data_IF_237901211473
#
_entry.id   IF_237901211473
#
_cell.length_a   1.000
_cell.length_b   1.000
_cell.length_c   1.000
_cell.angle_alpha   90.00
_cell.angle_beta   90.00
_cell.angle_gamma   90.00
#
_symmetry.space_group_name_H-M   'P 1'
#
loop_
_entity.id
_entity.type
_entity.pdbx_description
1 polymer ?
#
# COMPACT_ATOMS: atom_id res chain seq x y z
N UNK A 1 -22.59 6.28 -5.73
CA UNK A 1 -21.83 5.05 -6.02
C UNK A 1 -22.58 4.02 -4.88
N UNK A 2 -23.36 3.03 -5.67
CA UNK A 2 -23.87 1.76 -5.08
C UNK A 2 -22.86 1.05 -3.63
N UNK A 3 -23.70 0.43 -2.54
CA UNK A 3 -22.80 0.00 -1.96
C UNK A 3 -22.52 -1.80 -2.26
N UNK A 4 -21.27 -2.17 -1.90
CA UNK A 4 -20.81 -3.29 -2.35
C UNK A 4 -21.79 -4.24 -1.55
N UNK A 5 -22.23 -5.14 -2.42
CA UNK A 5 -23.10 -6.54 -1.78
C UNK A 5 -22.22 -7.27 -1.39
N UNK A 6 -22.63 -8.13 -0.29
CA UNK A 6 -22.04 -9.76 -0.06
C UNK A 6 -21.67 -10.42 -1.28
N UNK A 7 -22.03 -10.31 -1.98
CA UNK A 7 -21.92 -11.16 -3.01
C UNK A 7 -20.89 -10.92 -4.14
N UNK A 8 -20.71 -9.66 -4.29
CA UNK A 8 -19.65 -8.61 -4.89
C UNK A 8 -18.17 -8.78 -4.18
N UNK A 9 -18.45 -8.85 -2.70
CA UNK A 9 -17.31 -8.69 -1.77
C UNK A 9 -16.76 -10.28 -2.18
N UNK A 10 -17.74 -11.46 -1.80
CA UNK A 10 -16.65 -12.54 -1.84
C UNK A 10 -16.38 -13.13 -3.20
N UNK A 11 -17.41 -12.55 -4.41
CA UNK A 11 -16.41 -12.66 -5.68
C UNK A 11 -15.06 -11.73 -5.88
N UNK A 12 -14.24 -10.76 -5.74
CA UNK A 12 -13.99 -10.40 -5.44
C UNK A 12 -12.71 -10.86 -4.76
N UNK A 13 -12.97 -11.26 -3.70
CA UNK A 13 -11.98 -11.75 -2.94
C UNK A 13 -11.29 -13.16 -3.29
N UNK A 14 -12.58 -14.44 -3.66
CA UNK A 14 -12.39 -15.50 -4.54
C UNK A 14 -11.21 -14.94 -5.68
N UNK A 15 -11.18 -13.95 -6.27
CA UNK A 15 -10.48 -13.71 -7.36
C UNK A 15 -9.30 -13.30 -7.17
N UNK A 16 -8.98 -12.41 -5.89
CA UNK A 16 -8.25 -11.94 -5.25
C UNK A 16 -7.00 -13.18 -4.89
N UNK A 17 -7.62 -14.04 -4.55
CA UNK A 17 -7.12 -15.64 -4.20
C UNK A 17 -6.55 -16.48 -5.41
N UNK A 18 -7.26 -16.17 -5.98
CA UNK A 18 -6.96 -16.79 -7.28
C UNK A 18 -5.80 -16.29 -8.23
N UNK A 19 -5.60 -14.97 -8.14
CA UNK A 19 -4.52 -14.12 -8.39
C UNK A 19 -3.07 -14.65 -7.12
N UNK A 20 -3.04 -14.24 -6.13
CA UNK A 20 -2.68 -14.33 -5.13
C UNK A 20 -1.38 -16.00 -4.92
N UNK A 21 -2.27 -16.75 -5.48
CA UNK A 21 -1.86 -18.31 -5.38
C UNK A 21 -1.13 -18.53 -6.54
N UNK A 22 -1.14 -17.68 -7.34
CA UNK A 22 -0.54 -18.07 -8.63
C UNK A 22 1.11 -17.00 -8.41
N UNK A 23 0.62 -15.66 -7.72
CA UNK A 23 1.53 -15.14 -7.29
C UNK A 23 2.97 -15.73 -6.43
N UNK A 24 2.48 -16.57 -5.47
CA UNK A 24 3.15 -17.30 -4.47
C UNK A 24 3.66 -18.28 -5.12
N UNK A 25 3.19 -19.29 -6.03
CA UNK A 25 3.73 -20.16 -7.03
C UNK A 25 4.89 -19.83 -7.68
N UNK A 26 4.70 -18.59 -8.11
CA UNK A 26 5.51 -17.89 -8.83
C UNK A 26 5.14 -18.16 -10.57
N UNK A 27 3.75 -18.22 -10.35
CA UNK A 27 3.19 -19.02 -11.76
C UNK A 27 2.65 -17.02 -12.58
N UNK A 28 3.24 -16.99 -14.15
CA UNK A 28 2.67 -16.11 -14.64
C UNK A 28 1.01 -15.69 -14.75
N UNK A 29 0.64 -14.59 -14.22
CA UNK A 29 -1.06 -13.97 -14.13
C UNK A 29 -0.93 -12.63 -14.63
N UNK A 30 -1.78 -12.45 -15.39
CA UNK A 30 -2.16 -10.86 -15.63
C UNK A 30 -3.50 -10.34 -15.21
N UNK A 31 -3.23 -9.44 -14.32
CA UNK A 31 -4.04 -8.69 -13.18
C UNK A 31 -5.50 -7.88 -14.26
N UNK A 32 -5.33 -7.58 -15.39
CA UNK A 32 -6.14 -7.25 -16.91
C UNK A 32 -6.92 -8.27 -17.12
N UNK A 33 -6.74 -10.14 -16.73
CA UNK A 33 -7.41 -10.53 -17.55
C UNK A 33 -8.25 -11.07 -16.40
N UNK A 34 -7.81 -10.88 -15.21
CA UNK A 34 -8.57 -11.36 -14.25
C UNK A 34 -9.85 -10.42 -14.35
N UNK A 35 -9.59 -9.03 -14.00
CA UNK A 35 -9.94 -7.71 -14.09
C UNK A 35 -11.33 -8.09 -14.98
N UNK A 36 -10.96 -8.16 -16.25
CA UNK A 36 -12.18 -8.29 -17.18
C UNK A 36 -13.24 -10.04 -16.98
N UNK A 37 -12.66 -11.15 -16.76
CA UNK A 37 -13.53 -12.13 -16.01
C UNK A 37 -14.47 -11.19 -14.76
N UNK A 38 -13.96 -10.70 -14.29
CA UNK A 38 -15.00 -10.43 -13.09
C UNK A 38 -15.78 -9.24 -13.56
N UNK A 39 -15.51 -8.42 -13.95
CA UNK A 39 -16.21 -7.06 -14.97
C UNK A 39 -18.31 -7.68 -14.40
N UNK A 40 -18.02 -8.75 -15.84
CA UNK A 40 -19.75 -8.71 -16.35
C UNK A 40 -20.75 -9.86 -14.64
N UNK A 41 -19.75 -9.76 -13.58
CA UNK A 41 -20.03 -10.47 -12.36
C UNK A 41 -20.74 -9.42 -11.49
N UNK A 42 -20.17 -8.00 -11.26
CA UNK A 42 -19.91 -7.04 -10.32
C UNK A 42 -20.92 -5.92 -10.62
N UNK A 43 -22.16 -6.51 -11.06
CA UNK A 43 -23.00 -4.67 -11.16
C UNK A 43 -22.55 -3.49 -11.54
N UNK A 44 -21.62 -3.79 -13.11
CA UNK A 44 -21.49 -2.27 -13.40
C UNK A 44 -20.28 -1.74 -12.97
N UNK A 45 -19.48 -2.48 -12.38
CA UNK A 45 -18.91 -1.96 -11.24
C UNK A 45 -17.18 -1.09 -12.13
N UNK A 46 -16.55 -0.46 -12.00
CA UNK A 46 -15.27 0.07 -12.64
C UNK A 46 -14.39 -0.37 -12.84
N UNK A 47 -13.26 -0.66 -13.62
CA UNK A 47 -12.12 -1.34 -13.04
C UNK A 47 -10.86 -0.58 -12.55
N UNK A 48 -11.59 0.59 -12.26
CA UNK A 48 -10.89 0.90 -11.02
C UNK A 48 -11.53 1.01 -9.63
N UNK A 49 -12.61 0.78 -9.35
CA UNK A 49 -13.35 0.28 -8.68
C UNK A 49 -12.82 -0.90 -7.87
N UNK A 50 -12.14 -2.13 -8.87
CA UNK A 50 -11.92 -3.35 -8.72
C UNK A 50 -10.91 -2.85 -7.79
N UNK A 51 -9.58 -2.28 -8.92
CA UNK A 51 -8.57 -2.00 -8.37
C UNK A 51 -8.14 -1.67 -7.11
N UNK A 52 -9.44 -0.36 -6.95
CA UNK A 52 -9.12 -0.06 -5.22
C UNK A 52 -9.48 -1.05 -4.40
N UNK A 53 -10.58 -1.75 -4.41
CA UNK A 53 -10.91 -3.19 -3.72
C UNK A 53 -10.05 -4.42 -3.68
N UNK A 54 -9.21 -4.16 -4.45
CA UNK A 54 -7.88 -4.98 -4.55
C UNK A 54 -7.15 -4.70 -3.21
N UNK A 55 -6.67 -3.22 -3.17
CA UNK A 55 -6.28 -2.51 -2.12
C UNK A 55 -6.60 -2.55 -1.14
N UNK A 56 -7.92 -2.75 -0.76
CA UNK A 56 -8.05 -2.92 0.26
C UNK A 56 -7.73 -4.30 0.92
N UNK A 57 -8.42 -5.25 -0.01
CA UNK A 57 -8.19 -6.97 0.55
C UNK A 57 -6.63 -6.70 0.70
N UNK A 58 -5.57 -6.38 -0.14
CA UNK A 58 -4.33 -6.17 0.77
C UNK A 58 -3.90 -5.55 2.14
N UNK A 59 -5.19 -4.58 2.51
CA UNK A 59 -4.66 -3.93 3.53
C UNK A 59 -5.20 -4.98 4.61
N UNK A 60 -6.16 -6.01 4.30
CA UNK A 60 -7.06 -6.62 5.34
C UNK A 60 -5.72 -7.43 5.55
N UNK A 61 -5.01 -8.21 4.32
CA UNK A 61 -3.77 -9.26 4.51
C UNK A 61 -2.87 -8.83 5.28
N UNK A 62 -2.32 -7.37 5.15
CA UNK A 62 -1.76 -7.05 6.21
C UNK A 62 -1.93 -6.58 7.76
N UNK A 63 -3.10 -6.56 7.89
CA UNK A 63 -3.56 -6.64 9.01
C UNK A 63 -3.52 -7.86 9.76
N UNK A 64 -3.74 -8.48 9.16
CA UNK A 64 -3.33 -10.00 9.67
C UNK A 64 -2.21 -11.40 9.46
N UNK A 65 -1.39 -10.12 9.39
CA UNK A 65 0.31 -10.40 9.50
C UNK A 65 0.17 -11.42 7.97
N UNK A 66 -0.27 -10.90 6.61
CA UNK A 66 -0.01 -12.08 5.73
C UNK A 66 0.59 -11.76 4.54
N UNK A 67 0.97 -12.40 3.57
CA UNK A 67 1.28 -11.92 2.33
C UNK A 67 0.51 -11.34 1.60
N UNK A 68 0.42 -10.39 0.71
CA UNK A 68 -0.39 -9.42 -0.68
C UNK A 68 0.38 -9.55 -1.80
N UNK A 69 -0.43 -9.48 -2.55
CA UNK A 69 -0.22 -9.41 -3.89
C UNK A 69 0.59 -7.82 -3.76
N UNK A 70 1.94 -7.74 -4.50
CA UNK A 70 2.65 -6.50 -4.31
C UNK A 70 2.08 -5.45 -5.47
N UNK A 71 1.51 -5.36 -6.43
CA UNK A 71 1.21 -4.78 -7.16
C UNK A 71 -0.04 -4.23 -6.87
N UNK A 72 -0.61 -4.25 -5.68
CA UNK A 72 -1.76 -3.70 -5.01
C UNK A 72 -1.26 -2.90 -3.61
N UNK A 73 -0.56 -2.26 -3.70
CA UNK A 73 -1.00 -1.10 -2.34
C UNK A 73 -2.09 -1.30 -1.14
N UNK A 74 -1.39 -1.46 -0.50
CA UNK A 74 -2.72 -1.30 0.61
C UNK A 74 -3.33 -0.37 0.69
N UNK A 75 -4.50 -0.24 1.18
CA UNK A 75 -5.32 0.91 1.26
C UNK A 75 -6.39 0.21 2.40
N UNK A 76 -6.05 0.96 3.81
CA UNK A 76 -6.90 0.77 5.04
C UNK A 76 -8.22 1.57 5.55
N UNK A 77 -8.68 2.45 4.63
CA UNK A 77 -10.16 3.29 4.71
C UNK A 77 -10.61 2.03 3.84
N UNK A 78 -11.36 1.21 4.41
CA UNK A 78 -12.40 0.11 3.73
C UNK A 78 -13.37 0.43 5.00
N UNK A 79 -14.85 -1.08 3.98
CA UNK A 79 -15.70 -1.41 5.17
C UNK A 79 -15.46 -2.51 6.00
N UNK A 80 -15.67 -2.77 7.19
CA UNK A 80 -15.56 -3.88 8.34
C UNK A 80 -15.74 -4.98 7.55
N UNK A 81 -17.39 -5.43 6.74
CA UNK A 81 -17.46 -6.45 5.99
C UNK A 81 -16.35 -7.00 5.02
N UNK A 82 -15.48 -6.25 4.61
CA UNK A 82 -14.14 -7.08 3.65
C UNK A 82 -13.10 -8.06 4.74
N UNK A 83 -13.36 -7.30 5.91
CA UNK A 83 -12.49 -8.30 6.84
C UNK A 83 -13.34 -9.43 6.63
N UNK A 84 -14.63 -9.56 7.54
CA UNK A 84 -15.36 -11.13 7.56
C UNK A 84 -15.41 -11.89 6.72
N UNK A 85 -15.80 -10.77 5.22
CA UNK A 85 -15.00 -12.21 4.18
C UNK A 85 -13.79 -12.40 3.55
N UNK A 86 -13.01 -11.81 4.14
CA UNK A 86 -11.34 -12.40 3.44
C UNK A 86 -11.46 -13.50 4.65
N UNK A 87 -11.27 -13.20 6.10
CA UNK A 87 -11.25 -14.79 7.09
C UNK A 87 -12.11 -15.62 6.98
N UNK A 88 -13.30 -15.40 6.71
CA UNK A 88 -14.02 -16.54 6.02
C UNK A 88 -13.73 -17.70 5.00
N UNK A 89 -13.03 -16.70 3.60
CA UNK A 89 -12.43 -17.64 2.99
C UNK A 89 -10.93 -17.93 3.32
N UNK A 90 -10.36 -17.63 4.16
CA UNK A 90 -9.09 -18.12 4.83
C UNK A 90 -9.26 -19.57 5.33
N UNK A 91 -10.64 -19.51 6.17
CA UNK A 91 -11.12 -20.76 7.14
C UNK A 91 -11.32 -21.91 6.40
N UNK A 92 -12.06 -21.25 4.90
CA UNK A 92 -12.51 -22.24 4.23
C UNK A 92 -11.61 -23.13 3.15
N UNK A 93 -10.86 -22.30 2.84
CA UNK A 93 -9.68 -22.70 2.06
C UNK A 93 -8.31 -22.95 2.74
N UNK A 94 -8.22 -24.17 3.45
CA UNK A 94 -6.64 -24.12 4.41
C UNK A 94 -5.65 -24.70 3.49
N UNK A 95 -5.69 -24.66 2.32
CA UNK A 95 -4.94 -24.89 1.30
C UNK A 95 -3.65 -23.43 1.14
N UNK A 96 -4.21 -22.28 1.28
CA UNK A 96 -3.55 -21.26 1.23
C UNK A 96 -2.50 -20.91 2.68
N UNK A 97 -3.27 -21.26 3.46
CA UNK A 97 -1.89 -21.04 4.56
C UNK A 97 -0.99 -22.33 4.02
N UNK A 98 -0.95 -23.10 3.69
CA UNK A 98 -0.04 -24.05 3.03
C UNK A 98 0.82 -23.41 2.22
N UNK A 99 0.47 -22.44 1.46
CA UNK A 99 1.30 -21.19 0.46
C UNK A 99 1.69 -20.30 1.11
N UNK A 100 1.14 -19.40 2.69
CA UNK A 100 1.53 -18.99 3.16
C UNK A 100 2.92 -19.27 3.81
N UNK A 101 2.83 -20.27 4.36
CA UNK A 101 4.05 -21.33 5.12
C UNK A 101 5.18 -21.34 4.19
N UNK A 102 4.64 -21.69 2.72
CA UNK A 102 6.20 -22.23 1.73
C UNK A 102 6.47 -21.09 0.97
N UNK A 103 6.05 -19.88 1.47
CA UNK A 103 6.16 -18.43 0.67
C UNK A 103 6.78 -17.57 1.72
N UNK A 104 6.91 -17.93 3.50
CA UNK A 104 7.45 -17.52 4.19
C UNK A 104 8.73 -18.16 4.93
N UNK A 105 8.54 -19.88 4.51
CA UNK A 105 10.53 -20.77 4.62
C UNK A 105 11.07 -20.42 3.44
N UNK A 106 10.19 -20.26 2.04
CA UNK A 106 11.22 -19.84 1.01
C UNK A 106 12.43 -19.47 0.78
N UNK A 107 13.23 -20.07 0.26
CA UNK A 107 14.70 -19.30 -0.10
C UNK A 107 14.09 -18.46 -0.75
N UNK A 108 14.69 -17.21 -0.45
CA UNK A 108 14.39 -16.41 -2.18
C UNK A 108 15.63 -16.34 -2.63
N UNK A 109 15.76 -16.74 -3.64
CA UNK A 109 16.45 -16.96 -4.34
C UNK A 109 16.38 -15.54 -5.23
N UNK A 110 17.14 -14.50 -4.81
CA UNK A 110 16.98 -13.23 -4.89
C UNK A 110 18.02 -13.88 -6.65
N UNK A 111 17.00 -13.21 -7.81
CA UNK A 111 17.99 -13.64 -9.36
C UNK A 111 18.72 -13.29 -8.84
N UNK A 112 20.52 -12.97 -8.99
CA UNK A 112 21.15 -12.26 -8.74
C UNK A 112 20.87 -10.95 -9.69
N UNK A 113 20.26 -9.60 -9.07
CA UNK A 113 20.09 -8.91 -10.17
C UNK A 113 21.67 -8.14 -10.03
N UNK A 114 22.63 -8.93 -10.91
CA UNK A 114 23.84 -7.91 -11.21
C UNK A 114 23.48 -7.29 -12.42
N UNK A 115 22.82 -6.11 -11.89
CA UNK A 115 22.88 -4.76 -12.38
C UNK A 115 24.23 -4.47 -12.36
N UNK A 116 24.97 -4.68 -13.62
CA UNK A 116 26.20 -4.30 -13.95
C UNK A 116 26.48 -2.82 -13.30
N UNK A 117 26.20 -2.41 -12.01
CA UNK A 117 26.56 -1.14 -11.81
C UNK A 117 27.70 -0.47 -11.80
N UNK A 118 29.01 -1.50 -12.09
CA UNK A 118 30.12 -1.02 -12.81
C UNK A 118 30.29 -0.66 -13.70
N UNK A 119 29.41 -0.49 -14.56
CA UNK A 119 29.20 -0.21 -15.95
C UNK A 119 28.42 1.33 -16.49
N UNK A 120 27.93 1.12 -15.12
CA UNK A 120 27.08 2.88 -14.60
C UNK A 120 28.31 3.86 -14.06
N UNK A 121 29.65 3.04 -13.56
CA UNK A 121 30.85 4.32 -13.41
C UNK A 121 31.19 5.20 -14.68
N UNK A 122 31.16 6.80 -14.37
CA UNK A 122 31.91 7.20 -15.33
C UNK A 122 32.84 7.88 -14.37
N UNK A 123 33.84 8.04 -15.21
CA UNK A 123 35.07 8.72 -14.85
C UNK A 123 34.32 10.19 -14.44
N UNK A 124 35.20 10.57 -13.75
CA UNK A 124 34.72 12.10 -12.85
C UNK A 124 35.32 13.20 -13.99
N UNK A 125 34.91 14.07 -14.69
CA UNK A 125 35.38 14.71 -15.70
C UNK A 125 36.36 15.54 -15.31
N UNK A 126 37.75 15.26 -15.74
CA UNK A 126 38.95 16.23 -15.51
C UNK A 126 38.36 17.51 -15.00
N UNK A 127 38.20 18.16 -14.51
CA UNK A 127 37.65 19.56 -14.55
C UNK A 127 39.19 20.24 -14.06
N UNK A 128 39.83 20.90 -15.19
CA UNK A 128 41.32 22.02 -14.19
C UNK A 128 40.76 23.33 -14.45
N UNK A 129 38.97 23.70 -14.05
CA UNK A 129 39.00 24.61 -13.61
C UNK A 129 38.06 24.46 -11.98
N UNK A 130 38.33 25.58 -11.45
CA UNK A 130 37.96 25.60 -9.68
C UNK A 130 36.66 26.53 -10.63
N UNK A 131 35.45 26.16 -10.14
CA UNK A 131 34.10 26.12 -10.47
C UNK A 131 33.85 26.06 -9.42
N UNK A 132 33.96 27.51 -8.82
CA UNK A 132 32.97 28.42 -7.46
C UNK A 132 31.32 28.05 -7.73
N UNK A 133 30.69 27.32 -6.46
CA UNK A 133 28.66 27.33 -6.97
C UNK A 133 28.64 29.01 -6.98
N UNK A 134 27.76 29.52 -7.65
CA UNK A 134 27.31 31.23 -7.44
C UNK A 134 26.93 31.11 -5.58
N UNK A 135 26.67 31.88 -5.06
CA UNK A 135 26.02 32.37 -3.77
C UNK A 135 24.82 32.29 -4.09
N UNK A 136 24.07 30.96 -3.59
CA UNK A 136 22.59 31.20 -3.40
C UNK A 136 22.09 32.23 -2.99
N UNK A 137 21.37 32.99 -4.05
CA UNK A 137 20.80 34.18 -3.12
C UNK A 137 19.42 33.84 -2.76
N UNK A 138 18.83 33.42 -1.86
CA UNK A 138 17.45 32.35 -0.88
C UNK A 138 17.51 33.47 -0.31
N UNK A 139 16.73 34.16 -0.84
CA UNK A 139 15.31 35.11 0.13
C UNK A 139 14.39 34.23 0.32
N UNK A 140 14.16 33.71 1.44
CA UNK A 140 13.23 32.72 2.25
C UNK A 140 12.43 34.08 2.26
N UNK A 141 10.87 34.04 1.53
CA UNK A 141 10.21 34.47 1.54
C UNK A 141 9.18 33.78 2.54
N UNK A 142 9.78 33.96 4.03
CA UNK A 142 8.37 33.86 4.74
C UNK A 142 7.28 34.06 4.69
N UNK A 143 5.98 33.52 4.24
CA UNK A 143 4.70 34.35 4.07
C UNK A 143 4.28 34.35 5.89
N UNK A 144 3.75 35.47 5.89
CA UNK A 144 2.95 35.71 7.50
C UNK A 144 2.54 34.72 7.98
N UNK A 145 2.04 33.45 7.30
CA UNK A 145 1.57 32.10 8.15
C UNK A 145 2.12 31.14 8.04
N UNK A 146 3.68 31.27 8.12
CA UNK A 146 4.31 30.31 8.30
C UNK A 146 4.87 30.56 10.07
N UNK A 147 4.79 31.54 10.36
CA UNK A 147 4.67 31.42 12.31
C UNK A 147 3.39 31.27 12.98
N UNK A 148 2.79 30.38 12.76
CA UNK A 148 1.97 29.95 13.30
C UNK A 148 2.45 29.22 15.23
N UNK A 149 2.74 29.32 16.00
CA UNK A 149 3.47 28.67 17.06
C UNK A 149 2.55 27.32 17.30
N UNK A 150 3.63 26.25 17.04
CA UNK A 150 3.00 25.17 17.83
C UNK A 150 3.70 25.62 19.34
N UNK A 151 2.80 26.12 19.95
CA UNK A 151 3.12 26.08 21.30
C UNK A 151 1.76 26.32 21.98
N UNK A 152 0.91 25.35 22.58
CA UNK A 152 0.04 25.46 23.58
C UNK A 152 -0.99 24.53 23.35
N UNK A 153 -0.86 22.63 24.08
CA UNK A 153 -1.33 22.23 24.29
C UNK A 153 -0.75 20.81 24.89
N UNK A 154 -0.24 20.98 26.07
CA UNK A 154 -0.02 19.77 26.50
C UNK A 154 0.45 19.57 28.28
N UNK A 155 -0.49 19.75 29.00
CA UNK A 155 -0.06 19.46 30.46
C UNK A 155 -0.90 20.49 31.32
N UNK A 156 -1.88 20.10 32.05
CA UNK A 156 -2.46 20.48 33.15
C UNK A 156 -2.20 21.41 34.34
N UNK A 157 -3.67 21.81 35.01
CA UNK A 157 -3.03 21.88 36.28
C UNK A 157 -3.33 22.84 36.72
N UNK A 158 -4.78 23.45 37.79
CA UNK A 158 -5.07 24.91 38.43
C UNK A 158 -4.76 25.14 39.05
N UNK A 159 -4.82 25.93 40.27
CA UNK A 159 -6.24 26.81 40.41
C UNK A 159 -6.05 28.12 40.63
N UNK A 160 -7.24 28.71 41.21
CA UNK A 160 -7.67 29.83 42.22
C UNK A 160 -8.64 30.79 41.91
N UNK A 161 -9.22 31.23 42.51
CA UNK A 161 -10.54 32.18 42.74
C UNK A 161 -9.99 33.83 42.90
N UNK A 162 -11.15 34.56 42.29
CA UNK A 162 -11.80 35.66 42.91
C UNK A 162 -12.65 36.25 41.87
N UNK A 163 -13.88 36.88 42.78
CA UNK A 163 -15.16 37.77 42.63
C UNK A 163 -14.71 39.18 42.27
N UNK A 164 -15.96 39.83 41.10
CA UNK A 164 -16.19 40.93 41.40
C UNK A 164 -17.17 41.34 39.89
N UNK A 165 -18.31 41.69 39.65
CA UNK A 165 -19.32 42.46 39.76
C UNK A 165 -20.20 41.65 39.26
#
# INVERSE_FOLDING_TARGET
MDAWSDIEVELIVAEYFSMLSKELSGQNYKKSEHRKKLLPLLNNRSEGSIEFKHQNISAVLINLGQPYIKGYLPRFNYQSILDDKVIDYLIEHQHIEEQFKQFAEGDFVHPAIRKAFHKLLVEPPSNTQLVEEPVAAYTRSLSENSLRPYMEASGSSGPLARAQR
#
